data_IF_131921150309
#
_entry.id   IF_131921150309
#
_cell.length_a   1.000
_cell.length_b   1.000
_cell.length_c   1.000
_cell.angle_alpha   90.00
_cell.angle_beta   90.00
_cell.angle_gamma   90.00
#
_symmetry.space_group_name_H-M   'P 1'
#
loop_
_entity.id
_entity.type
_entity.pdbx_description
1 polymer ?
#
# COMPACT_ATOMS: atom_id res chain seq x y z
N UNK A 1 38.33 42.23 27.33
CA UNK A 1 37.33 42.56 27.86
C UNK A 1 36.32 42.65 26.92
N UNK A 2 35.78 41.37 26.53
CA UNK A 2 34.56 40.99 25.70
C UNK A 2 33.41 40.04 26.54
N UNK A 3 32.57 40.65 26.98
CA UNK A 3 31.93 40.51 27.73
C UNK A 3 30.57 38.86 26.70
N UNK A 4 29.94 38.02 27.64
CA UNK A 4 29.44 36.90 27.00
C UNK A 4 28.09 37.17 26.67
N UNK A 5 27.95 36.78 25.37
CA UNK A 5 26.72 36.40 24.66
C UNK A 5 25.93 35.31 24.99
N UNK A 6 25.03 35.32 26.26
CA UNK A 6 24.29 33.97 26.90
C UNK A 6 22.79 34.59 27.38
N UNK A 7 22.02 35.23 25.96
CA UNK A 7 20.41 35.82 26.99
C UNK A 7 19.44 34.63 27.03
N UNK A 8 19.02 33.96 27.33
CA UNK A 8 18.66 33.14 27.91
C UNK A 8 16.91 33.26 27.15
N UNK A 9 16.69 32.55 26.07
CA UNK A 9 15.74 32.57 25.19
C UNK A 9 14.57 31.68 26.28
N UNK A 10 13.91 31.71 26.97
CA UNK A 10 13.18 31.59 27.85
C UNK A 10 11.47 30.70 27.22
N UNK A 11 11.78 29.85 26.99
CA UNK A 11 10.68 28.86 26.24
C UNK A 11 9.70 28.26 27.17
N UNK A 12 9.28 29.04 27.70
CA UNK A 12 7.81 29.05 28.59
C UNK A 12 6.67 28.65 27.92
N UNK A 13 6.32 28.46 27.03
CA UNK A 13 4.91 27.57 26.52
C UNK A 13 5.02 26.01 26.48
N UNK A 14 4.49 25.61 27.86
CA UNK A 14 4.24 24.34 27.79
C UNK A 14 2.95 24.57 28.82
N UNK A 15 1.60 24.44 28.42
CA UNK A 15 0.83 24.33 29.42
C UNK A 15 0.92 22.89 30.19
N UNK A 16 1.00 22.76 31.59
CA UNK A 16 0.69 21.78 31.98
C UNK A 16 -0.43 21.14 32.68
N UNK A 17 -1.03 20.61 31.53
CA UNK A 17 -2.67 20.22 31.65
C UNK A 17 -2.46 19.31 32.88
N UNK A 18 -3.02 19.55 33.99
CA UNK A 18 -3.40 18.65 35.11
C UNK A 18 -4.12 17.79 34.77
N UNK A 19 -3.86 16.49 33.84
CA UNK A 19 -4.14 15.30 33.73
C UNK A 19 -5.10 14.69 34.94
N UNK A 20 -5.98 14.88 35.38
CA UNK A 20 -6.86 14.03 36.29
C UNK A 20 -7.14 12.79 35.38
N UNK A 21 -6.81 11.98 34.65
CA UNK A 21 -6.52 10.88 34.31
C UNK A 21 -7.08 10.09 35.32
N UNK A 22 -8.62 10.14 35.44
CA UNK A 22 -9.55 8.44 35.72
C UNK A 22 -8.94 7.56 35.39
N UNK A 23 -7.87 6.67 35.74
CA UNK A 23 -7.79 5.30 35.10
C UNK A 23 -8.93 4.79 35.49
N UNK A 24 -9.97 4.87 35.17
CA UNK A 24 -11.06 3.80 34.93
C UNK A 24 -10.22 2.66 33.89
N UNK A 25 -10.64 1.32 34.32
CA UNK A 25 -9.75 0.33 33.67
C UNK A 25 -10.10 0.31 32.27
N UNK A 26 -10.05 1.62 31.10
CA UNK A 26 -10.06 1.15 29.57
C UNK A 26 -9.81 -0.18 29.07
N UNK A 27 -9.13 -1.15 29.42
CA UNK A 27 -8.65 -2.00 28.71
C UNK A 27 -9.64 -3.30 29.43
N UNK A 28 -10.27 -2.88 30.72
CA UNK A 28 -11.27 -4.18 31.38
C UNK A 28 -12.73 -3.56 30.38
N UNK A 29 -13.23 -2.61 30.32
CA UNK A 29 -14.16 -1.80 29.62
C UNK A 29 -14.34 -2.07 27.89
N UNK A 30 -12.67 -2.35 27.60
CA UNK A 30 -12.36 -2.72 25.93
C UNK A 30 -12.61 -3.84 25.94
N UNK A 31 -12.25 -4.86 26.54
CA UNK A 31 -12.63 -6.77 26.41
C UNK A 31 -14.08 -6.76 26.52
N UNK A 32 -14.94 -6.07 27.57
CA UNK A 32 -16.35 -5.88 27.45
C UNK A 32 -17.14 -5.54 26.37
N UNK A 33 -17.04 -4.27 25.76
CA UNK A 33 -17.16 -3.57 25.19
C UNK A 33 -16.75 -4.42 23.23
N UNK A 34 -15.93 -5.48 23.37
CA UNK A 34 -15.78 -6.18 22.12
C UNK A 34 -17.05 -7.13 21.57
N UNK A 35 -17.49 -7.80 23.40
CA UNK A 35 -18.74 -8.50 23.33
C UNK A 35 -20.02 -7.60 23.39
N UNK A 36 -20.29 -6.79 23.81
CA UNK A 36 -21.36 -5.83 24.37
C UNK A 36 -21.75 -5.34 22.90
N UNK A 37 -20.62 -4.47 21.63
CA UNK A 37 -20.85 -4.31 20.51
C UNK A 37 -21.47 -5.91 19.95
N UNK A 38 -20.81 -6.76 19.56
CA UNK A 38 -21.39 -7.95 19.15
C UNK A 38 -22.90 -8.01 19.52
N UNK A 39 -23.10 -8.20 20.46
CA UNK A 39 -24.20 -8.75 21.16
C UNK A 39 -25.70 -7.20 20.83
N UNK A 40 -25.27 -6.53 20.85
CA UNK A 40 -25.94 -4.80 20.46
C UNK A 40 -25.84 -4.65 19.03
N UNK A 41 -24.91 -4.81 17.93
CA UNK A 41 -25.55 -5.00 16.48
C UNK A 41 -25.98 -5.99 15.96
N UNK A 42 -26.45 -6.96 16.96
CA UNK A 42 -27.55 -8.22 16.89
C UNK A 42 -28.60 -8.28 17.03
N UNK A 43 -29.79 -8.51 15.87
CA UNK A 43 -31.23 -8.29 15.90
C UNK A 43 -31.85 -8.94 17.60
N UNK A 44 -31.06 -9.65 17.47
CA UNK A 44 -31.54 -10.87 19.20
C UNK A 44 -31.29 -9.54 20.51
N UNK A 45 -30.76 -8.51 20.50
CA UNK A 45 -30.58 -7.63 21.61
C UNK A 45 -31.97 -6.83 21.50
N UNK A 46 -32.25 -6.40 20.60
CA UNK A 46 -33.84 -5.34 20.67
C UNK A 46 -34.97 -6.87 20.55
N UNK A 47 -35.20 -7.98 20.12
CA UNK A 47 -35.99 -9.27 20.52
C UNK A 47 -35.48 -9.43 22.17
N UNK A 48 -34.86 -9.84 22.42
CA UNK A 48 -34.82 -9.61 24.33
C UNK A 48 -35.16 -8.74 25.05
N UNK A 49 -34.71 -7.45 24.83
CA UNK A 49 -35.52 -6.46 25.40
C UNK A 49 -36.70 -6.33 25.09
N UNK A 50 -37.44 -6.10 23.88
CA UNK A 50 -38.82 -6.25 23.72
C UNK A 50 -39.38 -7.04 24.47
N UNK A 51 -39.42 -7.93 24.77
CA UNK A 51 -40.16 -9.48 25.38
C UNK A 51 -40.00 -8.82 26.97
N UNK A 52 -38.59 -8.22 27.30
CA UNK A 52 -38.53 -7.57 28.83
C UNK A 52 -39.50 -6.68 29.37
N UNK A 53 -39.71 -6.08 28.49
CA UNK A 53 -40.60 -4.63 28.33
C UNK A 53 -42.25 -4.84 27.89
N UNK A 54 -42.15 -5.90 27.57
CA UNK A 54 -43.65 -6.39 27.48
C UNK A 54 -43.75 -7.35 28.73
N UNK A 55 -42.71 -8.32 28.81
CA UNK A 55 -43.60 -8.92 30.61
C UNK A 55 -43.41 -7.89 31.61
N UNK A 56 -42.50 -7.08 31.82
CA UNK A 56 -42.53 -5.96 33.07
C UNK A 56 -43.83 -4.68 32.91
N UNK A 57 -44.59 -4.44 31.39
CA UNK A 57 -45.62 -3.97 31.53
C UNK A 57 -46.90 -4.69 31.71
N UNK A 58 -47.02 -6.25 31.52
CA UNK A 58 -47.89 -7.24 31.61
C UNK A 58 -47.43 -7.53 33.31
N UNK A 59 -46.38 -7.38 34.25
CA UNK A 59 -46.64 -7.69 35.69
C UNK A 59 -47.18 -6.15 36.41
N UNK A 60 -46.72 -5.21 35.76
CA UNK A 60 -46.97 -4.01 36.49
C UNK A 60 -48.38 -4.11 36.63
N UNK A 61 -49.10 -3.98 35.30
CA UNK A 61 -50.70 -4.28 35.02
C UNK A 61 -51.49 -5.42 36.35
N UNK A 62 -50.99 -6.41 35.86
CA UNK A 62 -51.22 -8.07 36.62
C UNK A 62 -51.32 -7.49 38.19
N UNK A 63 -50.53 -6.62 38.77
CA UNK A 63 -49.81 -6.42 40.09
C UNK A 63 -50.95 -5.00 40.41
N UNK A 64 -51.35 -4.04 39.36
CA UNK A 64 -52.27 -3.31 39.46
C UNK A 64 -53.91 -3.25 40.40
N UNK A 65 -53.72 -4.96 40.40
CA UNK A 65 -54.89 -5.72 41.35
C UNK A 65 -54.73 -5.48 42.91
N UNK A 66 -53.46 -5.05 43.04
CA UNK A 66 -52.92 -5.04 44.45
C UNK A 66 -52.52 -3.58 44.98
N UNK A 67 -52.96 -2.64 44.03
CA UNK A 67 -52.91 -1.34 44.16
C UNK A 67 -51.21 -0.56 44.16
N UNK A 68 -50.06 -1.31 43.43
CA UNK A 68 -49.03 -1.18 43.56
C UNK A 68 -48.60 0.15 43.08
N UNK A 69 -49.25 0.42 42.23
CA UNK A 69 -48.80 1.85 40.97
C UNK A 69 -49.86 1.95 39.62
N UNK A 70 -51.04 3.02 40.72
CA UNK A 70 -52.29 3.38 39.60
C UNK A 70 -51.67 4.14 38.59
N UNK A 71 -53.13 4.29 37.73
CA UNK A 71 -52.81 5.12 36.20
C UNK A 71 -52.25 6.42 36.95
N UNK A 72 -51.39 7.48 36.55
CA UNK A 72 -50.71 6.79 35.63
C UNK A 72 -49.30 6.62 35.62
N UNK A 73 -49.01 5.32 36.09
CA UNK A 73 -47.71 4.54 35.97
C UNK A 73 -46.30 5.14 36.53
N UNK A 74 -46.26 5.83 37.70
CA UNK A 74 -44.86 6.82 38.05
C UNK A 74 -43.88 6.14 37.67
N UNK A 75 -43.99 5.22 38.63
CA UNK A 75 -42.41 4.55 38.53
C UNK A 75 -42.38 3.98 37.49
N UNK A 76 -42.98 3.19 36.53
CA UNK A 76 -42.92 2.52 34.86
C UNK A 76 -42.01 3.82 34.40
N UNK A 77 -42.45 4.91 34.16
CA UNK A 77 -41.74 6.14 33.58
C UNK A 77 -40.77 6.42 34.07
N UNK A 78 -40.33 6.53 35.17
CA UNK A 78 -38.91 6.78 36.24
C UNK A 78 -38.33 5.98 35.89
N UNK A 79 -38.49 4.84 35.61
CA UNK A 79 -37.72 3.66 35.28
C UNK A 79 -37.01 3.91 34.05
N UNK A 80 -38.03 3.83 32.86
CA UNK A 80 -37.91 4.29 31.66
C UNK A 80 -36.46 5.36 31.34
N UNK A 81 -37.40 6.51 32.13
CA UNK A 81 -36.39 7.93 32.14
C UNK A 81 -34.74 7.39 32.22
N UNK A 82 -34.69 6.68 33.73
CA UNK A 82 -33.31 6.50 34.30
C UNK A 82 -32.94 5.43 33.37
N UNK A 83 -33.56 4.51 32.61
CA UNK A 83 -33.14 3.45 31.49
C UNK A 83 -31.77 4.31 30.06
N UNK A 84 -33.06 5.57 30.08
CA UNK A 84 -32.90 6.25 28.72
C UNK A 84 -31.46 7.04 29.19
N UNK A 85 -31.06 7.75 30.30
CA UNK A 85 -30.30 8.33 31.34
C UNK A 85 -29.22 7.90 30.53
N UNK A 86 -28.86 6.61 31.59
CA UNK A 86 -27.23 5.81 31.36
C UNK A 86 -27.34 5.47 30.04
N UNK A 87 -28.63 5.35 29.02
CA UNK A 87 -27.69 4.65 28.38
C UNK A 87 -26.78 5.57 26.92
N UNK A 88 -27.43 6.89 27.57
CA UNK A 88 -25.97 8.34 26.64
C UNK A 88 -25.06 8.32 26.63
N UNK A 89 -24.71 8.06 27.91
CA UNK A 89 -23.19 8.34 28.29
C UNK A 89 -22.76 7.00 27.86
N UNK A 90 -23.05 5.52 28.19
CA UNK A 90 -22.73 4.82 27.45
C UNK A 90 -22.35 4.13 25.76
N UNK A 91 -23.07 4.89 25.26
CA UNK A 91 -23.32 5.20 23.85
C UNK A 91 -22.37 5.87 23.42
N UNK A 92 -22.14 7.08 24.02
CA UNK A 92 -20.95 8.04 24.13
C UNK A 92 -19.42 7.50 24.00
N UNK A 93 -19.63 6.55 25.32
CA UNK A 93 -18.76 5.96 25.46
C UNK A 93 -17.76 5.06 24.45
N UNK A 94 -18.98 4.04 23.50
CA UNK A 94 -19.20 3.06 22.52
C UNK A 94 -18.70 4.07 21.57
N UNK A 95 -19.35 5.32 20.95
CA UNK A 95 -18.65 6.01 19.69
C UNK A 95 -17.87 6.37 19.51
N UNK A 96 -16.88 7.62 20.94
CA UNK A 96 -15.60 7.32 21.17
C UNK A 96 -14.71 6.54 21.00
N UNK A 97 -14.88 5.42 20.77
CA UNK A 97 -13.62 4.35 20.75
C UNK A 97 -13.57 3.89 19.36
N UNK A 98 -15.15 3.55 18.94
CA UNK A 98 -15.19 3.86 17.06
C UNK A 98 -14.77 4.43 16.48
N UNK A 99 -14.66 5.91 16.71
CA UNK A 99 -14.18 7.46 16.11
C UNK A 99 -12.97 7.08 15.91
N UNK A 100 -12.31 6.25 16.98
CA UNK A 100 -10.70 6.24 17.40
C UNK A 100 -10.14 5.43 16.36
N UNK A 101 -10.85 3.92 16.37
CA UNK A 101 -10.72 2.99 15.49
C UNK A 101 -10.77 3.07 13.78
N UNK A 102 -11.52 4.23 13.95
CA UNK A 102 -12.27 5.00 12.25
C UNK A 102 -11.01 5.29 12.13
N UNK A 103 -10.45 6.53 12.77
CA UNK A 103 -9.17 7.69 12.57
C UNK A 103 -8.16 6.76 12.43
N UNK A 104 -7.81 5.81 13.23
CA UNK A 104 -6.41 5.01 12.41
C UNK A 104 -6.95 4.17 11.52
N UNK A 105 -7.40 4.01 11.32
CA UNK A 105 -8.13 3.50 9.68
C UNK A 105 -7.64 4.28 8.74
N UNK A 106 -8.34 5.69 9.04
CA UNK A 106 -8.43 6.56 8.01
C UNK A 106 -6.69 7.13 7.60
N UNK A 107 -6.26 7.34 8.69
CA UNK A 107 -4.93 8.04 8.64
C UNK A 107 -3.55 6.42 8.20
N UNK A 108 -4.12 5.36 8.62
CA UNK A 108 -2.96 4.30 7.88
C UNK A 108 -3.87 4.20 6.20
N UNK A 109 -4.71 3.92 6.02
CA UNK A 109 -4.86 4.43 4.63
C UNK A 109 -5.01 5.37 3.68
N UNK A 110 -4.16 6.32 4.22
CA UNK A 110 -4.07 7.77 3.69
C UNK A 110 -2.55 7.85 3.34
N UNK A 111 -1.40 7.11 4.50
CA UNK A 111 0.21 6.29 4.56
C UNK A 111 0.08 5.92 3.60
N UNK A 112 -0.85 4.76 2.87
CA UNK A 112 -0.91 3.44 2.06
C UNK A 112 -0.96 4.06 0.71
N UNK A 113 -2.00 5.01 0.57
CA UNK A 113 -2.12 5.70 -0.72
C UNK A 113 -1.21 6.75 -1.33
N UNK A 114 -0.52 7.43 -0.29
CA UNK A 114 0.83 8.26 -0.19
C UNK A 114 1.99 7.56 -1.16
N UNK A 115 2.17 6.74 -0.37
CA UNK A 115 3.19 5.83 -0.63
C UNK A 115 3.24 4.69 -2.07
N UNK A 116 2.29 4.41 -2.47
CA UNK A 116 1.62 4.15 -3.87
C UNK A 116 1.73 4.96 -4.69
N UNK A 117 1.60 6.49 -4.36
CA UNK A 117 1.45 7.73 -5.61
C UNK A 117 2.72 7.54 -5.24
N UNK A 118 3.50 7.75 -4.57
CA UNK A 118 5.44 7.96 -4.34
C UNK A 118 6.10 6.62 -5.54
N UNK A 119 5.52 5.40 -5.36
CA UNK A 119 6.07 4.62 -5.90
C UNK A 119 5.74 4.30 -7.53
N UNK A 120 4.01 4.66 -7.42
CA UNK A 120 3.61 4.91 -8.92
C UNK A 120 4.87 6.11 -9.84
N UNK A 121 4.48 7.06 -9.36
CA UNK A 121 5.38 8.37 -9.53
C UNK A 121 7.13 8.39 -9.98
N UNK A 122 7.87 6.92 -8.69
CA UNK A 122 9.00 6.46 -9.14
C UNK A 122 9.27 5.34 -10.07
N UNK A 123 8.31 4.60 -10.63
CA UNK A 123 8.31 3.66 -11.58
C UNK A 123 7.83 4.53 -12.54
N UNK A 124 7.35 5.53 -12.83
CA UNK A 124 6.66 6.28 -14.00
C UNK A 124 8.33 6.66 -14.47
N UNK A 125 9.21 7.51 -13.58
CA UNK A 125 10.18 8.10 -13.89
C UNK A 125 11.16 6.99 -14.45
N UNK A 126 11.29 5.82 -13.58
CA UNK A 126 12.04 4.94 -13.89
C UNK A 126 11.84 4.27 -15.91
N UNK A 127 10.47 4.12 -15.87
CA UNK A 127 10.18 3.81 -17.38
C UNK A 127 10.19 4.91 -18.25
N UNK A 128 10.37 6.07 -17.83
CA UNK A 128 10.64 7.28 -18.51
C UNK A 128 12.11 6.85 -19.05
N UNK A 129 12.91 6.78 -17.99
CA UNK A 129 14.15 6.91 -18.43
C UNK A 129 14.90 5.99 -19.48
N UNK A 130 14.26 4.58 -19.08
CA UNK A 130 14.11 3.29 -19.64
C UNK A 130 13.78 3.49 -21.06
N UNK A 131 12.99 4.34 -21.12
CA UNK A 131 12.19 4.70 -22.96
C UNK A 131 13.35 5.34 -23.34
N UNK A 132 13.74 6.08 -22.83
CA UNK A 132 14.76 7.01 -23.68
C UNK A 132 16.02 6.32 -23.75
N UNK A 133 16.69 5.56 -22.82
CA UNK A 133 17.96 4.94 -23.17
C UNK A 133 17.39 3.81 -24.03
N UNK A 134 16.50 2.72 -24.15
CA UNK A 134 16.04 2.21 -25.31
C UNK A 134 15.74 3.03 -26.51
N UNK A 135 15.39 3.77 -26.54
CA UNK A 135 15.13 5.07 -27.98
C UNK A 135 16.57 5.26 -28.14
N UNK A 136 17.52 5.47 -27.80
CA UNK A 136 18.34 6.10 -28.02
C UNK A 136 19.03 4.66 -29.04
N UNK A 137 19.01 3.52 -28.33
CA UNK A 137 19.92 2.27 -28.68
C UNK A 137 18.95 1.37 -30.02
N UNK A 138 17.48 1.78 -29.89
CA UNK A 138 16.82 1.50 -30.98
C UNK A 138 16.48 2.15 -32.01
N UNK A 139 17.47 3.08 -32.14
CA UNK A 139 17.08 4.18 -33.37
C UNK A 139 17.75 3.55 -34.82
N UNK A 140 16.74 3.18 -35.62
CA UNK A 140 16.55 2.62 -36.69
C UNK A 140 18.09 2.86 -37.55
N UNK A 141 18.47 3.62 -37.86
CA UNK A 141 20.30 4.21 -38.14
C UNK A 141 21.45 3.55 -37.51
N UNK A 142 20.99 2.72 -36.15
CA UNK A 142 22.03 2.34 -35.12
C UNK A 142 22.02 0.95 -35.70
N UNK A 143 20.92 0.19 -35.56
CA UNK A 143 20.49 -1.35 -36.26
C UNK A 143 21.06 -1.24 -37.53
N UNK A 144 20.61 -0.71 -38.73
CA UNK A 144 21.47 -0.63 -39.49
C UNK A 144 22.81 -0.36 -39.98
N UNK A 145 23.59 0.22 -39.26
CA UNK A 145 24.48 0.21 -39.34
C UNK A 145 25.48 -0.94 -38.44
N UNK A 146 24.96 -1.43 -37.69
CA UNK A 146 25.23 -2.61 -36.87
C UNK A 146 25.10 -3.65 -37.78
N UNK A 147 24.14 -3.71 -38.63
CA UNK A 147 23.86 -5.05 -39.84
C UNK A 147 24.71 -5.13 -40.65
N UNK A 148 24.88 -3.30 -40.85
CA UNK A 148 25.87 -3.37 -42.32
C UNK A 148 27.62 -3.65 -42.17
N UNK A 149 27.65 -3.37 -40.67
CA UNK A 149 28.79 -3.86 -40.21
C UNK A 149 29.28 -5.28 -40.16
N UNK A 150 28.01 -5.84 -39.48
CA UNK A 150 27.94 -7.44 -39.59
C UNK A 150 28.24 -7.89 -41.17
N UNK A 151 27.23 -7.34 -41.96
CA UNK A 151 26.99 -7.93 -43.18
C UNK A 151 28.66 -7.34 -44.02
N UNK A 152 29.30 -6.32 -43.62
CA UNK A 152 30.97 -6.43 -44.19
C UNK A 152 31.84 -7.41 -44.22
N UNK A 153 31.91 -7.64 -42.31
CA UNK A 153 32.98 -8.97 -41.81
C UNK A 153 32.19 -10.22 -42.15
N UNK A 154 31.14 -10.42 -42.49
CA UNK A 154 31.17 -11.63 -43.28
C UNK A 154 31.48 -11.90 -44.51
N UNK A 155 31.38 -10.34 -45.78
CA UNK A 155 31.71 -10.60 -46.82
C UNK A 155 33.16 -10.75 -47.02
N UNK A 156 33.65 -9.74 -45.73
CA UNK A 156 35.22 -9.99 -45.67
C UNK A 156 35.80 -11.68 -45.34
N UNK A 157 34.83 -11.96 -44.57
CA UNK A 157 35.42 -13.69 -44.19
C UNK A 157 35.71 -14.64 -45.70
N UNK A 158 34.08 -14.15 -46.69
CA UNK A 158 33.49 -15.13 -47.83
C UNK A 158 34.87 -14.47 -48.49
N UNK A 159 34.95 -13.28 -48.96
CA UNK A 159 35.82 -13.06 -49.98
C UNK A 159 37.46 -13.75 -49.56
N UNK A 160 37.70 -13.58 -48.25
CA UNK A 160 39.38 -13.94 -47.80
C UNK A 160 39.48 -15.96 -48.17
N UNK A 161 38.45 -16.57 -47.63
CA UNK A 161 37.78 -17.85 -48.71
C UNK A 161 37.79 -17.91 -49.94
N UNK A 162 37.18 -16.97 -50.65
CA UNK A 162 37.54 -17.25 -52.45
C UNK A 162 39.26 -16.74 -52.62
N UNK A 163 39.60 -16.10 -52.44
CA UNK A 163 40.65 -16.00 -52.59
C UNK A 163 41.93 -16.41 -52.07
N UNK A 164 42.28 -17.11 -50.56
CA UNK A 164 42.54 -18.14 -50.42
C UNK A 164 42.82 -19.24 -51.24
N UNK A 165 41.39 -19.65 -51.78
CA UNK A 165 40.87 -20.88 -52.94
C UNK A 165 41.43 -20.53 -54.58
N UNK A 166 41.19 -19.32 -54.68
CA UNK A 166 42.17 -18.72 -56.05
C UNK A 166 43.69 -18.69 -55.90
N UNK A 167 44.31 -18.19 -55.32
CA UNK A 167 46.00 -18.29 -55.26
C UNK A 167 45.90 -19.90 -55.20
N UNK A 168 45.48 -20.73 -54.04
CA UNK A 168 45.47 -22.06 -54.54
C UNK A 168 45.52 -22.40 -56.02
N UNK A 169 44.71 -22.32 -56.32
CA UNK A 169 44.12 -22.61 -58.22
C UNK A 169 45.53 -21.95 -58.62
N UNK A 170 45.88 -20.78 -58.64
CA UNK A 170 46.65 -20.25 -59.46
C UNK A 170 48.09 -21.11 -59.21
N UNK A 171 48.79 -21.28 -58.39
CA UNK A 171 50.14 -21.91 -57.67
C UNK A 171 49.67 -22.88 -58.24
N UNK A 172 49.18 -23.99 -58.23
CA UNK A 172 49.00 -25.05 -58.70
C UNK A 172 48.69 -24.95 -60.72
N UNK A 173 48.36 -24.29 -61.27
CA UNK A 173 48.51 -23.99 -63.04
C UNK A 173 49.72 -23.46 -63.34
N UNK A 174 50.52 -22.26 -62.20
CA UNK A 174 51.67 -21.79 -62.59
C UNK A 174 53.23 -23.43 -62.53
N UNK A 175 52.59 -24.28 -61.26
CA UNK A 175 53.18 -25.35 -61.43
C UNK A 175 53.04 -25.93 -62.50
N UNK A 176 52.22 -26.20 -62.76
CA UNK A 176 51.93 -27.35 -64.33
C UNK A 176 52.15 -26.72 -65.53
N UNK A 177 52.75 -25.09 -65.46
CA UNK A 177 52.79 -24.43 -66.89
C UNK A 177 54.93 -24.48 -66.77
N UNK A 178 55.28 -24.55 -65.26
CA UNK A 178 56.76 -24.28 -65.53
C UNK A 178 57.21 -25.96 -65.48
N UNK A 179 56.46 -26.78 -65.78
CA UNK A 179 56.84 -28.27 -65.98
C UNK A 179 56.82 -28.79 -67.64
N UNK A 180 56.89 -28.10 -68.33
CA UNK A 180 55.92 -28.17 -70.06
C UNK A 180 57.24 -27.96 -71.15
N UNK A 181 57.98 -26.73 -70.58
CA UNK A 181 59.50 -26.02 -71.51
C UNK A 181 60.29 -27.09 -71.88
N UNK A 182 60.61 -27.66 -73.11
CA UNK A 182 61.65 -28.45 -73.30
C UNK A 182 62.78 -27.97 -73.74
N UNK A 183 64.19 -28.08 -73.91
CA UNK A 183 65.44 -27.45 -73.91
C UNK A 183 65.53 -27.51 -75.40
N UNK A 184 65.56 -26.15 -75.67
CA UNK A 184 66.04 -25.82 -76.48
C UNK A 184 67.77 -26.30 -77.42
N UNK A 185 68.33 -26.69 -78.15
CA UNK A 185 69.73 -27.07 -78.39
C UNK A 185 70.06 -26.12 -79.65
N UNK A 186 71.13 -25.56 -79.35
CA UNK A 186 71.97 -25.24 -80.46
C UNK A 186 72.93 -25.39 -81.07
N UNK A 187 72.80 -26.07 -82.43
CA UNK A 187 74.30 -26.10 -83.02
C UNK A 187 73.12 -26.59 -84.27
#
# INVERSE_FOLDING_TARGET
MTEKLGGARQRLETPVEGRFRIDWDAEALARSSERVARFLGTGRYLAIQTIVVVVWIALNVSVVALRWDPYPFILLNLAFSTQAAYAAPLILLAQNRQDNRDRVSLEEDRMRAAQTKADTEFLARELAALRIAVGEVATRDYLRRELEELKEVLDRIEGAGAEKTRRKKNSARKQAQIQVSPPVADD
#
